data_IF_512494684976
#
_entry.id   IF_512494684976
#
_cell.length_a   1.000
_cell.length_b   1.000
_cell.length_c   1.000
_cell.angle_alpha   90.00
_cell.angle_beta   90.00
_cell.angle_gamma   90.00
#
_symmetry.space_group_name_H-M   'P 1'
#
loop_
_entity.id
_entity.type
_entity.pdbx_description
1 polymer ?
#
# COMPACT_ATOMS: atom_id res chain seq x y z
N UNK A 1 -25.42 48.22 22.44
CA UNK A 1 -25.34 47.11 22.79
C UNK A 1 -26.26 46.30 22.28
N UNK A 2 -24.83 45.47 20.99
CA UNK A 2 -24.77 44.26 21.37
C UNK A 2 -26.24 43.25 21.59
N UNK A 3 -26.53 42.65 20.67
CA UNK A 3 -25.37 41.15 19.51
C UNK A 3 -26.62 40.64 18.20
N UNK A 4 -26.20 40.33 17.05
CA UNK A 4 -25.63 39.19 16.70
C UNK A 4 -26.00 37.76 16.99
N UNK A 5 -26.52 37.13 16.18
CA UNK A 5 -26.86 35.91 16.02
C UNK A 5 -27.52 35.25 14.41
N UNK A 6 -26.70 34.82 13.53
CA UNK A 6 -26.74 33.91 12.99
C UNK A 6 -27.93 33.93 11.78
N UNK A 7 -27.71 34.55 10.83
CA UNK A 7 -28.43 33.88 9.73
C UNK A 7 -27.41 32.90 9.22
N UNK A 8 -28.46 31.66 8.37
CA UNK A 8 -27.31 30.96 7.03
C UNK A 8 -26.49 29.71 7.59
N UNK A 9 -26.92 28.68 7.61
CA UNK A 9 -26.24 27.48 7.21
C UNK A 9 -27.35 26.93 5.94
N UNK A 10 -27.68 27.60 5.07
CA UNK A 10 -27.52 26.89 3.94
C UNK A 10 -26.20 25.90 4.11
N UNK A 11 -26.97 24.47 4.07
CA UNK A 11 -25.97 23.30 3.50
C UNK A 11 -25.85 23.33 2.52
N UNK A 12 -25.16 24.21 1.30
CA UNK A 12 -24.59 23.79 0.51
C UNK A 12 -23.27 22.64 0.70
N UNK A 13 -23.87 21.46 0.20
CA UNK A 13 -23.60 20.50 -0.53
C UNK A 13 -22.13 21.23 -1.22
N UNK A 14 -20.98 21.36 -0.49
CA UNK A 14 -19.86 21.57 -1.58
C UNK A 14 -20.12 21.09 -3.13
N UNK A 15 -20.23 21.30 -4.27
CA UNK A 15 -20.21 21.09 -5.56
C UNK A 15 -18.69 20.79 -5.45
N UNK A 16 -18.46 19.47 -5.55
CA UNK A 16 -17.06 19.06 -5.65
C UNK A 16 -17.45 18.65 -7.41
N UNK A 17 -16.82 19.45 -7.68
CA UNK A 17 -16.34 19.85 -9.17
C UNK A 17 -14.84 18.95 -8.86
N UNK A 18 -15.15 17.79 -9.39
CA UNK A 18 -14.05 17.31 -9.66
C UNK A 18 -14.35 16.30 -10.86
N UNK A 19 -13.93 16.68 -12.28
CA UNK A 19 -14.42 15.70 -13.62
C UNK A 19 -14.02 14.12 -13.03
N UNK A 20 -14.98 13.20 -13.67
CA UNK A 20 -14.91 12.52 -13.88
C UNK A 20 -13.34 11.33 -14.14
N UNK A 21 -12.38 12.20 -13.72
CA UNK A 21 -10.78 11.75 -14.10
C UNK A 21 -11.01 10.23 -13.99
N UNK A 22 -10.83 9.77 -14.96
CA UNK A 22 -10.72 7.96 -14.65
C UNK A 22 -9.67 8.41 -13.84
N UNK A 23 -9.53 7.26 -12.99
CA UNK A 23 -8.01 7.19 -12.16
C UNK A 23 -6.81 6.78 -12.91
N UNK A 24 -5.72 7.70 -12.72
CA UNK A 24 -4.97 7.72 -13.55
C UNK A 24 -4.78 6.11 -13.72
N UNK A 25 -4.34 5.77 -15.49
CA UNK A 25 -3.75 4.10 -15.85
C UNK A 25 -3.17 3.58 -15.04
N UNK A 26 -2.50 4.27 -14.05
CA UNK A 26 -1.40 3.68 -13.18
C UNK A 26 -1.81 3.06 -12.30
N UNK A 27 -3.03 3.61 -11.15
CA UNK A 27 -3.56 3.57 -10.06
C UNK A 27 -4.38 2.47 -10.82
N UNK A 28 -5.38 2.18 -12.26
CA UNK A 28 -6.43 1.48 -12.64
C UNK A 28 -5.50 -0.19 -12.80
N UNK A 29 -4.37 -0.01 -13.12
CA UNK A 29 -3.67 -1.42 -13.10
C UNK A 29 -2.96 -2.07 -12.18
N UNK A 30 -2.53 -1.08 -11.21
CA UNK A 30 -2.16 -1.30 -9.68
C UNK A 30 -3.23 -2.04 -9.12
N UNK A 31 -4.96 -1.23 -9.17
CA UNK A 31 -5.79 -2.35 -8.51
C UNK A 31 -6.69 -3.33 -9.41
N UNK A 32 -6.35 -3.48 -10.67
CA UNK A 32 -6.83 -4.28 -11.29
C UNK A 32 -5.44 -5.68 -10.85
N UNK A 33 -4.10 -5.55 -10.45
CA UNK A 33 -3.10 -6.58 -10.39
C UNK A 33 -3.58 -6.62 -8.85
N UNK A 34 -3.91 -6.00 -8.06
CA UNK A 34 -4.57 -6.11 -6.69
C UNK A 34 -5.96 -7.07 -6.62
N UNK A 35 -6.95 -7.14 -7.53
CA UNK A 35 -7.74 -7.85 -7.49
C UNK A 35 -7.36 -8.86 -7.99
N UNK A 36 -6.75 -9.24 -9.15
CA UNK A 36 -6.13 -10.60 -9.64
C UNK A 36 -5.42 -11.13 -9.00
N UNK A 37 -4.32 -11.01 -7.84
CA UNK A 37 -3.70 -11.30 -7.06
C UNK A 37 -4.73 -12.06 -5.98
N UNK A 38 -5.51 -10.87 -5.47
CA UNK A 38 -6.51 -11.67 -4.43
C UNK A 38 -7.44 -12.51 -4.70
N UNK A 39 -7.94 -12.72 -5.89
CA UNK A 39 -8.65 -13.98 -6.70
C UNK A 39 -7.86 -15.09 -7.31
N UNK A 40 -6.73 -14.97 -7.36
CA UNK A 40 -5.57 -16.02 -8.00
C UNK A 40 -4.43 -16.49 -7.28
N UNK A 41 -4.47 -17.60 -6.64
CA UNK A 41 -3.61 -17.89 -6.21
C UNK A 41 -2.07 -18.03 -6.90
N UNK A 42 -2.09 -17.76 -7.79
CA UNK A 42 -0.92 -17.62 -8.65
C UNK A 42 -0.26 -16.81 -9.16
N UNK A 43 1.10 -16.63 -9.80
CA UNK A 43 1.64 -15.72 -10.59
C UNK A 43 0.32 -15.13 -11.86
N UNK A 44 0.66 -13.29 -11.75
CA UNK A 44 0.25 -12.74 -12.80
C UNK A 44 1.04 -12.71 -13.56
N UNK A 45 0.72 -12.82 -14.37
CA UNK A 45 1.34 -12.80 -15.86
C UNK A 45 0.86 -11.05 -16.60
N UNK A 46 1.81 -10.52 -17.51
CA UNK A 46 0.90 -9.35 -18.22
C UNK A 46 0.04 -9.50 -18.81
N UNK A 47 0.28 -11.01 -19.53
CA UNK A 47 -0.83 -10.96 -20.68
C UNK A 47 -2.42 -11.30 -19.62
N UNK A 48 -2.15 -11.73 -18.66
CA UNK A 48 -3.39 -11.85 -17.46
C UNK A 48 -4.02 -10.53 -17.13
N UNK A 49 -3.05 -9.81 -16.90
CA UNK A 49 -3.41 -8.13 -16.53
C UNK A 49 -3.64 -7.72 -17.56
N UNK A 50 -3.31 -7.73 -18.93
CA UNK A 50 -3.61 -6.68 -19.73
C UNK A 50 -4.81 -7.42 -20.45
N UNK A 51 -5.57 -8.89 -19.94
CA UNK A 51 -6.95 -9.51 -20.92
C UNK A 51 -8.01 -8.65 -19.63
N UNK A 52 -7.37 -8.78 -18.12
CA UNK A 52 -8.21 -8.14 -17.34
C UNK A 52 -8.69 -6.96 -17.43
N UNK A 53 -7.63 -5.70 -18.02
CA UNK A 53 -7.62 -4.23 -18.05
C UNK A 53 -8.56 -4.06 -19.56
N UNK A 54 -8.09 -4.57 -20.15
CA UNK A 54 -9.29 -4.53 -21.45
C UNK A 54 -10.84 -5.04 -21.47
N UNK A 55 -10.88 -6.16 -20.54
CA UNK A 55 -12.47 -6.36 -20.27
C UNK A 55 -13.02 -5.43 -18.70
N UNK A 56 -12.15 -4.74 -18.03
CA UNK A 56 -12.88 -3.54 -17.36
C UNK A 56 -12.89 -2.64 -18.14
N UNK A 57 -12.21 -1.97 -19.09
CA UNK A 57 -11.89 -0.69 -20.40
C UNK A 57 -11.89 -1.60 -21.44
N UNK A 58 -12.07 -1.81 -22.16
CA UNK A 58 -12.21 -1.91 -23.51
C UNK A 58 -11.95 -1.06 -24.94
N UNK A 59 -12.17 0.52 -23.91
CA UNK A 59 -10.99 1.71 -24.81
C UNK A 59 -9.55 1.72 -24.47
N UNK A 60 -8.74 0.53 -23.58
CA UNK A 60 -7.46 0.71 -22.88
C UNK A 60 -6.68 0.15 -24.45
N UNK A 61 -5.55 1.13 -24.05
CA UNK A 61 -4.81 0.82 -25.71
C UNK A 61 -3.73 1.63 -25.18
N UNK A 62 -2.36 0.48 -25.12
CA UNK A 62 -1.34 1.06 -24.73
C UNK A 62 -0.62 2.48 -25.45
N UNK A 63 -0.99 2.56 -26.85
CA UNK A 63 -0.89 3.54 -28.16
C UNK A 63 -0.93 4.69 -27.24
N UNK A 64 -2.03 5.09 -26.86
CA UNK A 64 -2.51 6.27 -26.50
C UNK A 64 -1.58 6.86 -25.23
N UNK A 65 -0.40 6.07 -24.95
CA UNK A 65 0.37 6.41 -23.52
C UNK A 65 1.65 6.55 -24.39
N UNK A 66 1.76 6.23 -25.81
CA UNK A 66 2.82 6.33 -26.42
C UNK A 66 3.84 4.97 -26.56
N UNK A 67 3.68 4.10 -26.19
CA UNK A 67 3.81 2.49 -25.72
C UNK A 67 4.02 1.73 -26.90
N UNK A 68 4.22 0.94 -27.36
CA UNK A 68 4.62 -0.03 -28.63
C UNK A 68 4.08 -1.24 -28.11
N UNK A 69 4.42 -1.87 -26.83
CA UNK A 69 3.91 -3.17 -25.86
C UNK A 69 3.52 -3.15 -24.95
N UNK A 70 2.43 -3.79 -24.47
CA UNK A 70 2.35 -3.44 -22.62
C UNK A 70 3.37 -3.91 -21.76
N UNK A 71 4.22 -4.96 -22.28
CA UNK A 71 5.95 -5.28 -21.63
C UNK A 71 6.53 -3.70 -21.44
N UNK A 72 6.34 -2.96 -22.26
CA UNK A 72 6.99 -1.82 -22.07
C UNK A 72 5.77 -0.73 -21.31
N UNK A 73 4.83 -0.85 -21.48
CA UNK A 73 4.26 0.06 -20.44
C UNK A 73 4.48 -0.45 -19.13
N UNK A 74 4.50 -1.51 -18.81
CA UNK A 74 4.52 -1.97 -17.76
C UNK A 74 6.05 -2.06 -16.65
N UNK A 75 7.20 -2.01 -18.21
CA UNK A 75 8.38 -1.60 -17.91
C UNK A 75 8.66 -0.31 -17.19
N UNK A 76 8.09 0.57 -17.67
CA UNK A 76 7.67 1.73 -17.55
C UNK A 76 7.07 2.37 -15.58
N UNK A 77 6.13 1.38 -15.65
CA UNK A 77 4.98 1.10 -14.13
C UNK A 77 6.37 0.86 -13.44
N UNK A 78 6.81 -0.03 -13.86
CA UNK A 78 8.25 -0.89 -12.86
C UNK A 78 9.17 0.31 -12.45
N UNK A 79 9.85 1.04 -13.70
CA UNK A 79 11.15 2.07 -13.58
C UNK A 79 10.80 2.86 -12.12
N UNK A 80 8.88 3.40 -12.38
CA UNK A 80 8.59 4.23 -11.05
C UNK A 80 7.98 3.70 -10.17
N UNK A 81 7.80 2.39 -10.02
CA UNK A 81 7.71 1.46 -8.72
C UNK A 81 6.16 1.45 -8.25
N UNK A 82 5.42 1.55 -9.75
CA UNK A 82 3.56 1.19 -9.73
C UNK A 82 3.86 -0.58 -9.51
N UNK A 83 4.55 -1.23 -10.12
CA UNK A 83 4.81 -2.87 -10.40
C UNK A 83 5.98 -3.23 -10.68
N UNK A 84 6.10 -4.58 -10.05
CA UNK A 84 7.51 -4.96 -10.21
C UNK A 84 7.12 -6.42 -11.20
N UNK A 85 8.24 -7.00 -11.97
CA UNK A 85 8.34 -7.43 -13.15
C UNK A 85 9.17 -8.41 -12.91
N UNK A 86 9.08 -9.56 -13.03
CA UNK A 86 9.71 -10.67 -12.58
C UNK A 86 9.86 -11.89 -13.91
N UNK A 87 10.74 -12.69 -14.11
CA UNK A 87 10.89 -13.50 -15.20
C UNK A 87 9.68 -14.53 -15.34
N UNK A 88 8.87 -14.37 -16.58
CA UNK A 88 7.86 -14.97 -16.56
C UNK A 88 7.93 -16.01 -17.06
N UNK A 89 7.01 -17.43 -16.97
CA UNK A 89 7.16 -18.45 -17.88
C UNK A 89 7.48 -18.67 -19.54
N UNK A 90 7.47 -17.40 -20.20
CA UNK A 90 7.58 -17.75 -21.44
C UNK A 90 8.18 -15.95 -22.06
N UNK A 91 8.99 -16.46 -22.71
CA UNK A 91 9.91 -14.78 -23.74
C UNK A 91 9.03 -13.91 -23.93
N UNK A 92 8.50 -13.05 -23.21
CA UNK A 92 7.73 -11.42 -23.53
C UNK A 92 6.44 -11.38 -22.85
N UNK A 93 6.01 -12.56 -21.89
CA UNK A 93 5.15 -13.03 -20.71
C UNK A 93 6.29 -12.51 -19.37
N UNK A 94 6.41 -11.30 -19.13
CA UNK A 94 6.73 -11.12 -17.80
C UNK A 94 6.00 -11.54 -16.56
N UNK A 95 6.13 -11.89 -15.33
CA UNK A 95 5.05 -12.06 -14.32
C UNK A 95 5.12 -10.61 -13.72
N UNK A 96 4.00 -10.33 -13.13
CA UNK A 96 3.60 -8.56 -12.56
C UNK A 96 3.08 -8.93 -11.92
N UNK A 97 3.82 -8.26 -10.92
CA UNK A 97 3.25 -8.57 -9.18
C UNK A 97 3.29 -6.86 -8.90
N UNK A 98 2.34 -6.22 -7.93
CA UNK A 98 2.29 -5.38 -6.95
C UNK A 98 3.74 -5.11 -6.39
N UNK A 99 4.68 -3.69 -6.60
CA UNK A 99 5.91 -3.69 -5.37
C UNK A 99 5.17 -4.16 -4.05
N UNK A 100 5.52 -4.92 -3.29
CA UNK A 100 5.39 -5.27 -2.47
C UNK A 100 4.51 -4.57 -1.41
N UNK A 101 3.85 -4.52 -1.48
CA UNK A 101 2.74 -4.71 -0.13
C UNK A 101 3.37 -5.45 0.88
N UNK A 102 3.87 -6.43 0.22
CA UNK A 102 4.46 -7.92 0.98
C UNK A 102 5.15 -7.92 1.40
N UNK A 103 6.28 -6.55 1.58
CA UNK A 103 7.02 -6.19 2.97
C UNK A 103 5.83 -6.23 4.25
N UNK A 104 5.06 -5.33 3.98
CA UNK A 104 3.92 -5.34 5.50
C UNK A 104 3.46 -6.37 6.26
N UNK A 105 3.37 -7.43 5.49
CA UNK A 105 2.94 -8.76 6.18
C UNK A 105 3.81 -9.54 6.42
N UNK A 106 5.16 -9.32 6.01
CA UNK A 106 6.32 -10.26 6.53
C UNK A 106 7.18 -9.41 7.55
N UNK A 107 7.01 -7.84 7.46
CA UNK A 107 7.47 -7.24 8.46
C UNK A 107 6.35 -6.76 9.62
N UNK A 108 5.07 -7.12 9.43
CA UNK A 108 4.23 -7.22 10.86
C UNK A 108 4.71 -8.35 11.43
N UNK A 109 4.72 -9.81 10.91
CA UNK A 109 5.18 -10.95 11.44
C UNK A 109 6.75 -10.59 12.05
N UNK A 110 7.66 -10.01 11.54
CA UNK A 110 8.87 -9.89 11.87
C UNK A 110 8.54 -8.73 13.39
N UNK A 111 7.59 -7.65 13.65
CA UNK A 111 7.73 -7.07 14.75
C UNK A 111 7.11 -7.53 15.61
N UNK A 112 6.12 -8.76 15.06
CA UNK A 112 5.77 -9.55 16.26
C UNK A 112 6.31 -10.60 16.77
N UNK A 113 7.53 -11.37 15.98
CA UNK A 113 8.29 -12.00 17.02
C UNK A 113 9.81 -11.49 17.47
N UNK A 114 9.87 -10.06 17.07
CA UNK A 114 11.20 -9.01 18.16
C UNK A 114 10.22 -8.93 19.25
N UNK A 115 8.57 -8.28 19.29
CA UNK A 115 8.00 -8.03 20.48
C UNK A 115 7.94 -9.22 21.25
N UNK A 116 7.61 -10.79 20.78
CA UNK A 116 7.56 -12.09 21.33
C UNK A 116 9.03 -12.25 21.93
N UNK A 117 10.03 -11.66 21.42
CA UNK A 117 11.75 -12.22 21.99
C UNK A 117 11.72 -11.33 22.80
N UNK A 118 11.15 -9.88 22.77
CA UNK A 118 11.14 -8.80 24.05
C UNK A 118 10.63 -9.08 25.35
N UNK A 119 9.94 -10.57 25.11
CA UNK A 119 8.95 -11.01 27.18
C UNK A 119 8.43 -9.72 27.56
N UNK A 120 7.77 -9.03 27.08
CA UNK A 120 7.46 -7.65 27.60
C UNK A 120 6.82 -6.43 26.45
N UNK A 121 6.14 -5.66 27.24
CA UNK A 121 5.97 -4.10 26.50
C UNK A 121 6.75 -3.80 26.12
N UNK A 122 6.71 -2.98 24.51
CA UNK A 122 7.91 -2.90 23.77
C UNK A 122 7.81 -1.58 23.43
N UNK A 123 8.71 -0.29 24.10
CA UNK A 123 8.13 1.18 23.45
C UNK A 123 8.39 1.10 21.88
N UNK A 124 7.40 2.17 20.93
CA UNK A 124 7.61 2.37 19.48
C UNK A 124 9.26 2.42 19.37
N UNK A 125 9.90 3.65 19.78
CA UNK A 125 11.21 3.91 19.94
C UNK A 125 12.34 2.56 20.02
N UNK A 126 12.04 2.04 20.93
CA UNK A 126 12.96 0.52 21.43
C UNK A 126 12.50 -0.52 19.97
N UNK A 127 11.24 -0.82 19.48
CA UNK A 127 10.50 -1.51 18.51
C UNK A 127 11.45 -0.97 17.21
N UNK A 128 11.40 -0.10 16.91
CA UNK A 128 11.88 0.81 15.39
C UNK A 128 13.51 -0.01 15.64
N UNK A 129 13.89 0.28 16.53
CA UNK A 129 15.56 0.19 16.83
C UNK A 129 15.61 -1.28 16.60
N UNK A 130 15.18 -1.94 16.95
CA UNK A 130 15.14 -3.56 17.13
C UNK A 130 15.16 -4.12 15.70
N UNK A 131 13.91 -3.55 15.02
CA UNK A 131 13.62 -3.84 13.61
C UNK A 131 14.59 -3.39 13.10
N UNK A 132 15.64 -2.09 13.11
CA UNK A 132 16.91 -1.92 11.86
C UNK A 132 17.95 -2.77 12.10
N UNK A 133 18.09 -3.67 13.43
CA UNK A 133 19.17 -4.53 14.11
C UNK A 133 18.77 -5.75 13.44
N UNK A 134 17.32 -6.10 12.96
CA UNK A 134 17.31 -7.31 11.93
C UNK A 134 17.04 -7.06 10.29
N UNK A 135 16.78 -5.47 10.31
CA UNK A 135 16.47 -5.35 8.86
C UNK A 135 16.94 -3.95 8.84
N UNK A 136 17.99 -3.84 8.37
CA UNK A 136 19.25 -2.81 8.26
C UNK A 136 18.29 -1.75 7.02
N UNK A 137 17.23 -2.18 6.16
CA UNK A 137 16.63 -1.24 5.21
C UNK A 137 15.36 -1.28 5.24
N UNK A 138 14.82 -1.50 6.67
CA UNK A 138 13.78 -1.66 7.44
C UNK A 138 13.44 0.32 7.09
N UNK A 139 12.63 1.01 6.53
CA UNK A 139 11.79 1.90 6.30
C UNK A 139 10.48 1.74 6.06
N UNK A 140 9.37 2.64 6.78
CA UNK A 140 7.86 3.42 6.98
C UNK A 140 7.79 3.63 5.30
N UNK A 141 8.63 4.31 4.91
CA UNK A 141 8.35 4.60 3.54
C UNK A 141 8.32 4.09 2.39
N UNK A 142 9.03 3.13 2.57
CA UNK A 142 9.40 1.61 1.84
C UNK A 142 8.21 1.18 1.78
N UNK A 143 7.08 0.92 2.82
CA UNK A 143 5.95 0.24 2.97
C UNK A 143 4.92 1.21 2.67
N UNK A 144 4.82 2.76 2.32
CA UNK A 144 4.03 3.30 1.94
C UNK A 144 2.97 4.00 2.62
N UNK A 145 4.24 4.13 4.55
CA UNK A 145 3.60 4.97 5.57
C UNK A 145 4.22 6.13 5.81
N UNK A 146 2.96 7.04 5.87
CA UNK A 146 3.49 8.36 6.43
C UNK A 146 4.57 8.20 7.88
N UNK A 147 4.28 7.14 8.88
CA UNK A 147 5.37 7.64 9.72
C UNK A 147 4.96 5.81 10.49
N UNK A 148 5.96 5.75 11.74
CA UNK A 148 6.09 4.23 12.10
C UNK A 148 5.02 4.10 13.30
N UNK A 149 4.16 4.89 13.70
CA UNK A 149 2.61 5.03 14.42
C UNK A 149 2.00 4.56 13.10
N UNK A 150 1.60 4.99 12.49
CA UNK A 150 0.92 4.63 11.28
C UNK A 150 1.61 3.14 10.95
N UNK A 151 2.38 2.72 10.83
CA UNK A 151 2.89 1.22 10.52
C UNK A 151 1.93 0.44 11.70
N UNK A 152 2.63 0.82 12.56
CA UNK A 152 1.74 -0.13 13.68
C UNK A 152 0.78 -0.17 14.06
N UNK A 153 -0.01 0.41 13.73
CA UNK A 153 -1.64 0.67 13.81
C UNK A 153 -1.86 -0.16 12.46
N UNK A 154 -1.15 -0.70 11.52
CA UNK A 154 -1.63 -1.47 10.39
C UNK A 154 -1.25 -2.79 11.02
N UNK A 155 -0.10 -2.65 11.43
CA UNK A 155 0.09 -4.18 12.14
C UNK A 155 -0.86 -4.61 12.95
N UNK A 156 -1.59 -3.64 14.00
CA UNK A 156 -2.58 -3.78 14.62
C UNK A 156 -3.60 -4.49 14.27
N UNK A 157 -3.95 -3.30 12.98
CA UNK A 157 -5.41 -4.24 12.29
C UNK A 157 -5.18 -5.29 11.54
N UNK A 158 -4.33 -5.15 11.23
CA UNK A 158 -3.44 -7.00 10.68
C UNK A 158 -3.53 -7.85 11.74
N UNK A 159 -3.76 -7.46 13.02
CA UNK A 159 -3.88 -8.77 14.61
C UNK A 159 -1.99 -8.99 14.48
N UNK A 160 -1.10 -8.59 14.33
CA UNK A 160 0.60 -8.92 14.38
C UNK A 160 0.48 -8.47 15.63
N UNK A 161 0.26 -7.53 16.51
CA UNK A 161 0.62 -6.57 18.11
C UNK A 161 -1.20 -5.63 17.73
N UNK A 162 -0.55 -5.34 19.74
CA UNK A 162 -1.47 -4.58 20.31
C UNK A 162 -0.72 -3.24 20.73
N UNK A 163 -1.38 -2.13 20.74
CA UNK A 163 -0.97 -0.85 21.15
C UNK A 163 -1.35 -0.39 22.26
N UNK A 164 -1.02 -0.26 23.17
CA UNK A 164 -1.55 0.46 24.22
C UNK A 164 -0.68 1.71 24.64
N UNK A 165 -1.46 2.75 24.70
CA UNK A 165 -1.00 3.92 25.03
C UNK A 165 -0.36 3.59 27.07
N UNK A 166 1.00 4.52 26.93
CA UNK A 166 1.10 4.24 28.31
C UNK A 166 1.68 5.76 29.17
N UNK A 167 1.01 6.28 29.97
CA UNK A 167 1.25 7.45 30.29
C UNK A 167 2.71 7.87 31.51
N UNK A 168 3.17 6.60 31.65
CA UNK A 168 3.97 6.73 32.40
C UNK A 168 5.65 6.83 31.37
N UNK A 169 5.31 6.09 30.51
CA UNK A 169 6.26 6.23 29.27
C UNK A 169 6.42 7.33 28.26
N UNK A 170 4.84 8.00 28.53
CA UNK A 170 4.58 8.81 27.50
C UNK A 170 4.96 8.32 25.91
N UNK A 171 4.61 7.01 25.82
CA UNK A 171 5.05 6.59 24.40
C UNK A 171 3.79 5.33 24.77
N UNK A 172 3.96 4.96 23.47
CA UNK A 172 2.69 3.42 23.13
C UNK A 172 3.91 2.27 23.14
N UNK A 173 3.32 1.68 24.14
CA UNK A 173 3.96 0.24 24.53
C UNK A 173 3.32 -0.65 23.13
N UNK A 174 3.94 -1.82 22.98
CA UNK A 174 3.90 -2.44 21.69
C UNK A 174 3.81 -3.88 22.01
N UNK A 175 2.50 -4.51 22.03
CA UNK A 175 2.56 -6.30 22.66
C UNK A 175 2.22 -6.77 21.50
N UNK A 176 2.47 -8.31 22.00
CA UNK A 176 2.05 -8.89 21.19
C UNK A 176 0.52 -9.15 21.28
N UNK A 177 -0.35 -9.45 19.84
CA UNK A 177 -1.60 -9.86 20.34
C UNK A 177 -2.11 -10.83 20.30
#
# INVERSE_FOLDING_TARGET
>A
AAAEAVGELDLAVGDTDGDGEQPPLEVQVAQTLANLQSSTSGAVTASMLKRTLVRKDPTFSEADYGFRTFGEFLRFLADRGFVELAQGPAAGDPEVSLPAQGDSDQTFALVRDVVTEADGPVALSGLKNRLRKRRPDFSEKALGFRGFLQFCRAAEAAGAVVLTWDDDADDYLVTVA
#
